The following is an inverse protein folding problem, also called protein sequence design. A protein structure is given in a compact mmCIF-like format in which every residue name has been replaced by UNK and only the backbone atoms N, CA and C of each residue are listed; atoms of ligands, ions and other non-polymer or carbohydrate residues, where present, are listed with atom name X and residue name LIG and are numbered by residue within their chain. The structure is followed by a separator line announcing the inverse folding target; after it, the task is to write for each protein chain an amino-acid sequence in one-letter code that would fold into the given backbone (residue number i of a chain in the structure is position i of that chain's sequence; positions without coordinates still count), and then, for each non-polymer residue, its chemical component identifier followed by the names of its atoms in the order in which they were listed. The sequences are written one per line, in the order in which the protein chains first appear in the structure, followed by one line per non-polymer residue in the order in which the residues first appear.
data_IF_518725504958
#
_entry.id   IF_518725504958
#
_cell.length_a   1.000
_cell.length_b   1.000
_cell.length_c   1.000
_cell.angle_alpha   90.00
_cell.angle_beta   90.00
_cell.angle_gamma   90.00
#
_symmetry.space_group_name_H-M   'P 1'
#
loop_
_entity.id
_entity.type
_entity.pdbx_description
1 polymer ?
#
# COMPACT_ATOMS: atom_id res chain seq x y z
N UNK A 1 56.10 -1.03 43.61
CA UNK A 1 55.55 -1.49 41.66
C UNK A 1 54.42 -1.12 42.00
N UNK A 2 54.16 -0.48 41.09
CA UNK A 2 53.91 0.02 39.17
C UNK A 2 52.63 -0.95 39.03
N UNK A 3 51.64 0.07 38.30
CA UNK A 3 51.61 1.73 37.50
C UNK A 3 50.30 2.11 37.82
N UNK A 4 50.35 3.41 38.14
CA UNK A 4 50.23 3.96 36.80
C UNK A 4 48.62 4.95 36.68
N UNK A 5 48.13 6.04 36.55
CA UNK A 5 48.07 6.93 36.17
C UNK A 5 47.35 7.19 34.82
N UNK A 6 46.27 8.08 34.51
CA UNK A 6 46.23 9.31 34.17
C UNK A 6 44.73 9.92 33.85
N UNK A 7 44.52 10.79 33.23
CA UNK A 7 43.96 12.49 34.06
C UNK A 7 43.18 13.51 33.02
N UNK A 8 42.69 14.56 33.96
CA UNK A 8 42.01 15.59 33.29
C UNK A 8 41.18 15.85 32.44
N UNK A 9 40.27 16.45 32.52
CA UNK A 9 39.87 17.74 32.27
C UNK A 9 40.23 18.53 31.58
N UNK A 10 40.24 19.03 29.86
CA UNK A 10 39.87 20.07 29.38
C UNK A 10 39.64 20.53 28.09
N UNK A 11 38.81 21.57 27.78
CA UNK A 11 39.31 22.94 27.58
C UNK A 11 37.14 23.36 28.12
N UNK A 12 37.34 24.86 28.70
CA UNK A 12 36.49 25.79 28.35
C UNK A 12 37.31 26.96 28.07
N UNK A 13 36.15 27.43 26.80
CA UNK A 13 37.11 29.12 25.98
C UNK A 13 37.56 29.05 24.93
N UNK A 14 37.53 29.44 23.68
CA UNK A 14 37.91 30.41 23.31
C UNK A 14 37.08 30.70 21.69
N UNK A 15 36.75 31.85 21.88
CA UNK A 15 35.65 32.95 20.40
C UNK A 15 37.22 33.58 20.21
N UNK A 16 37.42 33.56 19.14
CA UNK A 16 38.62 33.67 18.47
C UNK A 16 38.14 34.18 17.04
N UNK A 17 38.61 35.48 16.44
CA UNK A 17 38.09 35.65 15.16
C UNK A 17 38.94 34.97 14.18
N UNK A 18 38.25 33.90 13.22
CA UNK A 18 39.38 34.16 11.99
C UNK A 18 38.07 34.41 10.62
N UNK A 19 39.45 35.38 10.71
CA UNK A 19 39.41 36.75 9.14
C UNK A 19 39.10 35.54 8.35
N UNK A 20 38.21 34.57 7.59
CA UNK A 20 38.54 33.69 6.64
C UNK A 20 38.04 34.92 5.24
N UNK A 21 38.84 35.33 4.88
CA UNK A 21 38.42 35.93 3.45
C UNK A 21 37.64 35.17 2.55
N UNK A 22 36.16 35.27 2.76
CA UNK A 22 35.01 34.34 2.12
C UNK A 22 35.37 34.43 0.55
N UNK A 23 35.52 33.61 -0.32
CA UNK A 23 35.95 33.90 -1.63
C UNK A 23 33.80 34.10 -2.19
N UNK A 24 33.88 35.09 -2.86
CA UNK A 24 32.46 35.67 -3.17
C UNK A 24 31.74 34.51 -4.37
N UNK A 25 32.76 33.74 -4.62
CA UNK A 25 32.17 33.01 -5.88
C UNK A 25 31.84 31.55 -5.14
N UNK A 26 32.34 31.45 -4.19
CA UNK A 26 32.21 29.85 -3.38
C UNK A 26 30.88 29.74 -2.72
N UNK A 27 29.75 31.22 -2.07
CA UNK A 27 28.83 31.66 -1.82
C UNK A 27 27.64 30.59 -2.34
N UNK A 28 27.43 30.72 -3.66
CA UNK A 28 26.14 30.18 -4.66
C UNK A 28 25.74 28.74 -4.79
N UNK A 29 27.09 28.20 -4.31
CA UNK A 29 27.02 26.67 -4.29
C UNK A 29 26.35 26.42 -2.58
N UNK A 30 26.82 26.79 -1.88
CA UNK A 30 26.26 26.61 -0.55
C UNK A 30 25.06 26.49 -0.29
N UNK A 31 24.18 27.63 -0.87
CA UNK A 31 22.50 27.67 -0.32
C UNK A 31 21.82 27.45 -1.89
N UNK A 32 22.53 26.42 -2.17
CA UNK A 32 21.57 25.54 -3.49
C UNK A 32 20.81 24.55 -2.97
N UNK A 33 21.04 24.14 -1.64
CA UNK A 33 20.49 22.85 -1.61
C UNK A 33 19.33 23.36 -0.22
N UNK A 34 17.95 23.45 -1.08
CA UNK A 34 16.69 23.45 -0.09
C UNK A 34 16.40 24.54 0.59
N UNK A 35 16.43 25.56 -0.11
CA UNK A 35 15.35 26.01 0.91
C UNK A 35 13.99 26.96 0.78
N UNK A 36 13.53 26.77 1.31
CA UNK A 36 11.78 26.46 1.02
C UNK A 36 11.64 28.36 0.18
N UNK A 37 10.54 28.37 -0.51
CA UNK A 37 10.28 29.47 -1.14
C UNK A 37 9.93 30.46 0.34
N UNK A 38 8.64 30.27 1.02
CA UNK A 38 8.78 31.43 1.94
C UNK A 38 9.67 32.16 2.94
N UNK A 39 11.48 31.15 3.43
CA UNK A 39 12.16 31.65 3.45
C UNK A 39 12.87 32.13 2.49
N UNK A 40 13.04 31.89 1.40
CA UNK A 40 13.80 32.69 0.32
C UNK A 40 12.99 33.82 0.36
N UNK A 41 11.67 34.24 0.21
CA UNK A 41 11.19 35.47 0.08
C UNK A 41 11.35 36.60 1.30
N UNK A 42 11.54 35.65 2.37
CA UNK A 42 11.77 36.33 3.78
C UNK A 42 13.50 36.97 3.68
N UNK A 43 14.40 36.28 2.96
CA UNK A 43 15.58 36.51 3.04
C UNK A 43 15.89 37.59 2.22
N UNK A 44 15.15 37.75 0.66
CA UNK A 44 15.22 38.25 -0.21
C UNK A 44 14.59 39.80 0.36
N UNK A 45 13.45 39.70 1.03
CA UNK A 45 13.32 41.06 1.54
C UNK A 45 14.13 41.42 2.74
N UNK A 46 15.28 41.34 3.52
CA UNK A 46 15.57 41.44 4.57
C UNK A 46 16.96 41.80 4.06
N UNK A 47 17.55 41.40 2.41
CA UNK A 47 18.70 41.33 2.04
C UNK A 47 18.46 43.22 1.32
N UNK A 48 16.82 43.18 0.68
CA UNK A 48 16.67 44.62 0.10
C UNK A 48 16.78 45.44 0.86
N UNK A 49 16.27 45.39 2.54
CA UNK A 49 16.52 46.13 3.34
C UNK A 49 15.12 46.31 3.61
N UNK A 50 14.00 45.95 3.27
CA UNK A 50 12.14 46.14 2.72
C UNK A 50 11.85 45.77 4.49
N UNK A 51 10.71 46.56 5.16
CA UNK A 51 9.51 45.98 5.42
C UNK A 51 8.35 45.23 4.78
N UNK A 52 8.29 44.55 5.30
CA UNK A 52 6.84 44.24 4.74
C UNK A 52 5.31 45.24 4.56
N UNK A 53 5.25 45.65 4.48
CA UNK A 53 4.90 46.97 4.06
C UNK A 53 5.24 47.73 2.67
N UNK A 54 6.54 48.06 3.15
CA UNK A 54 7.52 48.32 1.86
C UNK A 54 7.54 47.32 0.95
N UNK A 55 7.88 45.70 0.87
CA UNK A 55 7.78 45.27 0.18
C UNK A 55 6.13 45.11 -1.33
N UNK A 56 5.31 45.11 0.06
CA UNK A 56 3.63 45.30 -0.34
C UNK A 56 3.02 45.81 -1.48
N UNK A 57 3.95 47.40 -1.01
CA UNK A 57 3.53 48.61 -2.07
C UNK A 57 4.59 48.70 -3.11
N UNK A 58 5.93 48.41 -3.17
CA UNK A 58 6.87 47.66 -4.29
C UNK A 58 6.24 46.78 -5.11
N UNK A 59 5.31 45.91 -4.87
CA UNK A 59 4.83 44.74 -5.82
C UNK A 59 3.22 44.94 -5.78
N UNK A 60 2.58 46.22 -5.23
CA UNK A 60 1.45 46.24 -5.18
C UNK A 60 0.36 45.33 -4.95
N UNK A 61 0.91 45.17 -3.48
CA UNK A 61 0.25 43.87 -2.60
C UNK A 61 0.14 44.33 -1.57
N UNK A 62 -1.06 43.87 -0.64
CA UNK A 62 -1.02 44.36 0.66
C UNK A 62 0.15 43.99 1.59
N UNK A 63 0.64 44.03 3.17
CA UNK A 63 1.10 43.73 3.83
C UNK A 63 1.06 42.45 3.98
N UNK A 64 -0.37 42.01 4.37
CA UNK A 64 -1.17 40.34 4.62
C UNK A 64 -0.94 39.77 3.71
N UNK A 65 -0.34 39.90 2.59
CA UNK A 65 -0.31 38.91 1.49
C UNK A 65 1.39 38.52 1.73
N UNK A 66 2.43 39.51 1.74
CA UNK A 66 3.62 39.62 1.73
C UNK A 66 4.15 38.62 3.41
N UNK A 67 3.08 39.04 4.36
CA UNK A 67 3.28 37.67 6.00
C UNK A 67 2.40 36.89 5.52
N UNK A 68 1.88 36.36 4.42
CA UNK A 68 0.93 34.75 4.22
C UNK A 68 1.86 34.51 3.40
N UNK A 69 2.86 34.69 2.72
CA UNK A 69 3.93 34.27 1.59
C UNK A 69 5.11 33.92 3.02
N UNK A 70 5.78 34.72 3.62
CA UNK A 70 6.77 34.68 4.38
C UNK A 70 6.61 33.47 5.51
N UNK A 71 5.20 33.12 6.01
CA UNK A 71 4.96 32.02 6.84
C UNK A 71 4.12 31.31 6.02
N UNK A 72 4.35 31.02 4.73
CA UNK A 72 3.64 29.80 4.06
C UNK A 72 2.18 29.63 4.25
N UNK A 73 1.13 30.11 3.97
CA UNK A 73 -0.18 30.28 4.04
C UNK A 73 -0.47 30.09 2.80
N UNK A 74 -0.12 31.32 2.21
CA UNK A 74 -0.45 31.66 0.68
C UNK A 74 0.87 31.30 0.07
N UNK A 75 0.89 31.37 -1.96
CA UNK A 75 1.70 30.68 -2.27
C UNK A 75 2.07 32.44 -3.15
N UNK A 76 2.65 32.72 -3.42
CA UNK A 76 3.56 34.05 -4.50
C UNK A 76 3.25 33.53 -5.99
N UNK A 77 2.88 33.96 -6.62
CA UNK A 77 2.58 33.76 -7.87
C UNK A 77 4.07 34.24 -8.98
N UNK A 78 4.78 33.17 -10.03
CA UNK A 78 5.59 33.40 -10.32
C UNK A 78 6.27 34.78 -10.65
N UNK A 79 5.02 35.26 -11.77
CA UNK A 79 5.46 36.53 -11.69
C UNK A 79 5.73 37.78 -9.99
N UNK A 80 5.36 37.73 -9.18
CA UNK A 80 5.56 38.24 -7.93
C UNK A 80 7.34 37.55 -7.33
N UNK A 81 7.24 36.40 -8.04
CA UNK A 81 8.51 35.45 -7.21
C UNK A 81 9.41 36.54 -7.78
N UNK A 82 9.83 36.56 -9.30
CA UNK A 82 10.43 37.45 -10.18
C UNK A 82 10.65 38.82 -10.12
N UNK A 83 9.73 39.37 -9.34
CA UNK A 83 9.86 40.67 -9.21
C UNK A 83 10.45 41.21 -7.59
N UNK A 84 10.53 40.21 -6.96
CA UNK A 84 10.87 39.87 -5.79
C UNK A 84 12.52 39.36 -5.92
N UNK A 85 12.91 39.14 -6.75
CA UNK A 85 13.69 38.86 -7.47
C UNK A 85 15.11 39.69 -7.79
N UNK A 86 13.92 40.41 -8.94
CA UNK A 86 14.88 41.78 -9.52
C UNK A 86 15.01 42.56 -8.37
N UNK A 87 14.02 42.64 -7.10
CA UNK A 87 14.13 43.97 -6.05
C UNK A 87 15.68 43.52 -5.13
N UNK A 88 15.76 41.97 -4.83
CA UNK A 88 16.77 41.78 -3.90
C UNK A 88 18.04 41.34 -4.22
N UNK A 89 17.93 41.45 -6.03
CA UNK A 89 19.28 40.98 -6.55
C UNK A 89 19.61 39.07 -5.80
N UNK A 90 18.73 38.69 -6.33
CA UNK A 90 19.07 37.07 -5.50
C UNK A 90 18.47 36.04 -7.06
N UNK A 91 18.97 35.35 -7.19
CA UNK A 91 18.35 33.93 -7.76
C UNK A 91 17.32 33.32 -7.50
N UNK A 92 16.41 33.01 -8.35
CA UNK A 92 15.27 32.01 -8.02
C UNK A 92 15.61 31.16 -7.64
N UNK A 93 15.37 30.23 -7.24
CA UNK A 93 15.93 28.64 -6.51
C UNK A 93 15.34 28.04 -7.44
N UNK A 94 14.89 27.23 -8.92
CA UNK A 94 14.54 26.15 -9.22
C UNK A 94 14.55 26.37 -10.57
N UNK A 95 16.01 25.13 -11.15
CA UNK A 95 15.24 24.74 -12.48
C UNK A 95 15.84 25.59 -13.75
N UNK A 96 16.93 25.42 -14.29
CA UNK A 96 17.32 26.18 -15.60
C UNK A 96 16.13 25.18 -16.68
N UNK A 97 14.91 26.22 -17.32
CA UNK A 97 14.23 26.22 -18.42
C UNK A 97 14.60 27.43 -19.26
N UNK A 98 14.72 27.18 -20.18
CA UNK A 98 15.09 27.85 -21.40
C UNK A 98 14.30 29.24 -21.37
N UNK A 99 14.44 30.39 -21.38
CA UNK A 99 13.38 30.95 -21.64
C UNK A 99 13.40 31.16 -23.39
N UNK A 100 12.60 30.59 -23.94
CA UNK A 100 11.90 30.71 -25.31
C UNK A 100 11.52 31.73 -25.29
N UNK A 101 11.86 33.02 -26.03
CA UNK A 101 11.37 34.46 -25.75
C UNK A 101 9.96 34.54 -27.02
N UNK A 102 9.00 34.64 -26.36
CA UNK A 102 7.26 34.69 -26.83
C UNK A 102 6.71 36.18 -27.32
N UNK A 103 6.84 36.27 -28.69
CA UNK A 103 6.37 37.47 -29.10
C UNK A 103 4.98 38.05 -28.70
N UNK A 104 4.78 39.13 -28.28
CA UNK A 104 3.46 39.33 -27.78
C UNK A 104 2.56 40.29 -29.22
N UNK A 105 2.87 39.37 -30.36
CA UNK A 105 2.01 39.94 -31.63
C UNK A 105 1.59 38.91 -31.97
N UNK A 106 0.03 38.70 -32.28
CA UNK A 106 -0.48 37.44 -32.64
C UNK A 106 -0.25 37.54 -34.27
N UNK A 107 0.23 35.92 -34.61
CA UNK A 107 0.45 35.87 -36.21
C UNK A 107 -0.63 35.41 -36.94
N UNK A 108 -0.13 35.94 -38.21
CA UNK A 108 -1.74 35.78 -39.17
C UNK A 108 -2.04 34.25 -39.50
N UNK A 109 -1.42 32.89 -39.03
CA UNK A 109 -1.86 31.82 -38.98
C UNK A 109 -2.54 31.47 -37.70
N UNK A 110 -1.99 32.20 -36.34
CA UNK A 110 -3.00 31.96 -35.31
C UNK A 110 -4.04 32.19 -35.54
N UNK A 111 -4.47 33.74 -36.11
CA UNK A 111 -5.68 34.06 -36.71
C UNK A 111 -6.26 33.01 -37.56
N UNK A 112 -5.88 32.37 -38.52
CA UNK A 112 -6.16 31.30 -39.21
C UNK A 112 -6.82 30.18 -38.25
N UNK A 113 -5.61 29.52 -37.52
CA UNK A 113 -6.18 28.17 -36.49
C UNK A 113 -7.41 28.64 -35.80
N UNK A 114 -7.11 29.71 -34.94
CA UNK A 114 -8.79 30.09 -34.24
C UNK A 114 -9.95 30.13 -35.00
N UNK A 115 -9.66 30.92 -36.45
CA UNK A 115 -10.94 30.62 -36.76
C UNK A 115 -11.43 29.49 -37.80
N UNK A 116 -10.76 28.28 -37.90
CA UNK A 116 -10.84 26.95 -38.10
C UNK A 116 -11.53 26.77 -36.78
N UNK A 117 -10.91 26.65 -35.74
CA UNK A 117 -11.30 26.55 -33.99
C UNK A 117 -12.60 26.83 -33.89
N UNK A 118 -13.35 28.11 -34.33
CA UNK A 118 -14.44 28.86 -34.30
C UNK A 118 -15.21 27.78 -34.98
N UNK A 119 -15.26 27.30 -36.33
CA UNK A 119 -15.92 26.82 -37.13
C UNK A 119 -15.92 25.53 -36.60
N UNK A 120 -15.32 25.13 -36.37
CA UNK A 120 -15.74 23.38 -35.29
C UNK A 120 -16.52 23.76 -34.17
N UNK A 121 -15.93 25.02 -33.61
CA UNK A 121 -17.25 25.06 -32.05
C UNK A 121 -18.39 25.58 -32.38
N UNK A 122 -18.50 26.36 -33.31
CA UNK A 122 -19.63 26.51 -33.81
C UNK A 122 -20.54 25.60 -34.89
N UNK A 123 -19.99 24.97 -35.35
CA UNK A 123 -20.60 23.61 -36.00
C UNK A 123 -21.20 22.40 -35.13
N UNK A 124 -20.85 22.58 -33.73
CA UNK A 124 -21.34 21.22 -32.89
C UNK A 124 -22.52 22.30 -32.08
N UNK A 125 -23.00 23.27 -32.33
CA UNK A 125 -23.61 24.38 -31.81
C UNK A 125 -24.73 23.72 -31.00
N UNK A 126 -25.21 24.11 -30.15
CA UNK A 126 -26.23 23.44 -29.35
C UNK A 126 -25.63 22.00 -27.74
N UNK A 127 -24.55 21.78 -27.84
CA UNK A 127 -24.12 21.04 -26.52
C UNK A 127 -23.54 21.31 -25.50
N UNK A 128 -23.15 22.33 -25.63
CA UNK A 128 -22.35 23.60 -24.28
C UNK A 128 -22.69 24.75 -24.59
N UNK A 129 -22.88 25.45 -23.51
CA UNK A 129 -22.03 27.07 -23.40
C UNK A 129 -20.48 27.57 -23.09
N UNK A 130 -20.28 28.39 -23.78
CA UNK A 130 -19.01 28.78 -23.99
C UNK A 130 -18.25 28.67 -22.22
N UNK A 131 -19.11 28.59 -21.59
CA UNK A 131 -18.56 28.63 -20.05
C UNK A 131 -18.67 27.42 -19.42
N UNK A 132 -19.61 26.32 -19.60
CA UNK A 132 -19.59 25.34 -19.18
C UNK A 132 -18.84 24.09 -20.07
N UNK A 133 -18.18 24.58 -21.58
CA UNK A 133 -17.29 24.03 -21.69
C UNK A 133 -15.88 23.98 -21.62
N UNK A 134 -15.62 25.59 -21.37
CA UNK A 134 -14.38 26.04 -20.27
C UNK A 134 -14.03 25.80 -19.38
N UNK A 135 -15.24 25.05 -18.47
CA UNK A 135 -15.16 24.32 -17.44
C UNK A 135 -15.05 23.24 -17.42
N UNK A 136 -15.76 22.65 -17.96
CA UNK A 136 -15.69 20.92 -18.05
C UNK A 136 -14.54 20.70 -19.07
N UNK A 137 -13.79 21.07 -19.75
CA UNK A 137 -12.41 21.04 -20.33
C UNK A 137 -11.19 21.96 -20.15
N UNK A 138 -11.16 22.25 -18.84
CA UNK A 138 -10.15 22.92 -18.40
C UNK A 138 -9.41 24.34 -19.27
N UNK A 139 -10.18 24.97 -19.83
CA UNK A 139 -9.65 25.77 -20.88
C UNK A 139 -9.50 26.88 -19.99
N UNK A 140 -10.65 27.60 -19.29
CA UNK A 140 -10.81 28.97 -18.43
C UNK A 140 -12.32 29.28 -18.11
N UNK A 141 -12.57 30.17 -17.76
CA UNK A 141 -13.58 30.80 -18.14
C UNK A 141 -13.99 31.33 -19.39
N UNK A 142 -15.44 31.73 -19.28
CA UNK A 142 -16.06 32.11 -21.07
C UNK A 142 -14.96 32.79 -21.42
N UNK A 143 -14.81 33.80 -20.73
CA UNK A 143 -13.75 35.21 -21.73
C UNK A 143 -12.43 34.41 -22.10
N UNK A 144 -11.80 33.83 -21.18
CA UNK A 144 -10.79 32.85 -21.50
C UNK A 144 -10.99 31.79 -23.02
N UNK A 145 -12.38 31.35 -23.20
CA UNK A 145 -12.58 30.18 -24.58
C UNK A 145 -12.68 31.33 -25.46
N UNK A 146 -13.50 32.39 -24.86
CA UNK A 146 -13.62 33.58 -26.16
C UNK A 146 -12.86 33.92 -26.80
N UNK A 147 -11.43 34.36 -26.03
CA UNK A 147 -10.01 34.93 -26.52
C UNK A 147 -9.82 33.88 -27.32
N UNK A 148 -9.59 32.46 -27.14
CA UNK A 148 -9.03 31.72 -27.96
C UNK A 148 -9.48 31.63 -29.02
N UNK A 149 -11.38 31.44 -29.31
CA UNK A 149 -11.84 31.33 -30.73
C UNK A 149 -11.80 32.95 -31.40
N UNK A 150 -11.28 33.94 -30.87
CA UNK A 150 -11.75 34.96 -31.63
C UNK A 150 -10.42 35.25 -32.26
N UNK A 151 -9.03 34.59 -31.54
CA UNK A 151 -7.78 34.40 -32.09
C UNK A 151 -7.26 35.70 -31.29
N UNK A 152 -7.78 36.22 -30.08
CA UNK A 152 -6.96 37.28 -29.33
C UNK A 152 -6.00 37.28 -28.15
N UNK A 153 -5.79 35.54 -28.05
CA UNK A 153 -5.02 34.85 -27.69
C UNK A 153 -4.27 33.65 -28.39
N UNK A 154 -2.35 33.71 -29.02
CA UNK A 154 -2.26 32.08 -28.99
C UNK A 154 -2.70 30.90 -28.49
N UNK A 155 -2.96 29.71 -29.67
CA UNK A 155 -3.55 28.87 -28.88
C UNK A 155 -2.26 28.11 -28.15
N UNK A 156 -2.25 27.41 -27.36
CA UNK A 156 -1.28 26.90 -26.84
C UNK A 156 -1.91 25.00 -26.98
N UNK A 157 0.02 24.58 -26.79
CA UNK A 157 -0.24 22.88 -26.67
C UNK A 157 -1.65 22.32 -26.07
N UNK A 158 -1.62 22.76 -24.27
CA UNK A 158 -2.66 22.42 -23.33
C UNK A 158 -3.95 22.41 -23.95
N UNK A 159 -4.11 24.03 -24.08
CA UNK A 159 -5.84 24.53 -24.52
C UNK A 159 -5.94 24.21 -25.62
N UNK A 160 -5.38 23.74 -26.82
CA UNK A 160 -5.16 22.78 -28.09
C UNK A 160 -5.62 21.24 -27.70
N UNK A 161 -4.93 20.74 -26.88
CA UNK A 161 -5.26 19.18 -26.81
C UNK A 161 -6.85 19.26 -25.72
N UNK A 162 -7.05 20.28 -24.93
CA UNK A 162 -8.21 20.26 -24.20
C UNK A 162 -9.83 20.43 -25.39
N UNK A 163 -9.68 21.23 -26.20
CA UNK A 163 -10.22 21.65 -27.22
C UNK A 163 -10.18 20.33 -28.05
N UNK A 164 -9.39 19.95 -28.33
CA UNK A 164 -9.34 18.75 -29.29
C UNK A 164 -10.83 17.42 -28.39
N UNK A 165 -10.02 17.13 -27.23
CA UNK A 165 -10.76 16.45 -26.36
C UNK A 165 -12.35 16.95 -26.02
N UNK A 166 -12.48 18.56 -26.07
CA UNK A 166 -13.99 18.66 -25.83
C UNK A 166 -14.96 18.94 -26.92
N UNK A 167 -13.98 19.25 -28.50
CA UNK A 167 -14.69 19.09 -30.04
C UNK A 167 -14.89 17.84 -30.18
N UNK A 168 -14.35 16.66 -29.62
CA UNK A 168 -14.21 15.15 -30.25
C UNK A 168 -13.46 15.33 -31.52
N UNK A 169 -12.54 16.12 -31.28
CA UNK A 169 -11.43 16.10 -33.15
C UNK A 169 -10.36 16.19 -32.99
N UNK A 170 -9.35 15.82 -33.54
CA UNK A 170 -8.16 15.96 -33.61
C UNK A 170 -7.27 17.15 -34.04
N UNK A 171 -6.27 17.25 -33.11
CA UNK A 171 -5.21 18.40 -33.55
C UNK A 171 -5.07 19.60 -34.77
N UNK A 172 -5.05 18.22 -35.01
CA UNK A 172 -4.66 18.51 -37.07
C UNK A 172 -5.81 19.34 -37.48
N UNK A 173 -7.16 19.21 -36.55
CA UNK A 173 -8.42 19.62 -37.59
C UNK A 173 -8.22 20.99 -37.36
N UNK A 174 -7.60 22.10 -36.83
CA UNK A 174 -7.92 22.82 -36.33
C UNK A 174 -6.44 24.10 -36.11
N UNK A 175 -5.27 22.83 -36.17
CA UNK A 175 -3.97 23.38 -36.32
C UNK A 175 -3.03 22.34 -36.33
N UNK A 176 -2.89 22.15 -37.89
CA UNK A 176 -1.90 21.49 -38.31
C UNK A 176 -0.39 21.36 -38.02
N UNK A 177 0.25 22.34 -37.67
CA UNK A 177 1.58 23.40 -36.87
C UNK A 177 1.24 23.12 -35.48
N UNK A 178 0.19 23.20 -34.18
CA UNK A 178 0.43 22.66 -33.13
C UNK A 178 0.26 20.84 -32.91
N UNK A 179 -0.36 20.46 -33.82
CA UNK A 179 -0.13 18.94 -34.09
C UNK A 179 0.97 18.26 -34.22
N UNK A 180 1.83 18.77 -35.33
CA UNK A 180 3.27 18.43 -35.53
C UNK A 180 3.88 19.17 -34.19
N UNK A 181 4.03 20.13 -33.70
CA UNK A 181 4.43 20.37 -32.35
C UNK A 181 4.23 19.53 -31.62
N UNK A 182 2.99 19.22 -31.51
CA UNK A 182 3.21 17.56 -30.41
C UNK A 182 3.78 16.42 -30.73
N UNK A 183 3.45 16.21 -31.99
CA UNK A 183 3.82 14.93 -32.45
C UNK A 183 5.61 15.07 -32.40
N UNK A 184 6.22 16.10 -32.52
CA UNK A 184 7.62 16.37 -32.47
C UNK A 184 7.76 16.45 -30.74
N UNK A 185 7.27 17.02 -30.01
CA UNK A 185 7.14 16.59 -28.73
C UNK A 185 6.98 15.23 -28.26
N UNK A 186 6.53 14.60 -28.86
CA UNK A 186 6.58 13.15 -28.08
C UNK A 186 7.74 12.36 -28.96
N UNK A 187 7.62 12.55 -30.13
CA UNK A 187 9.08 12.19 -30.96
C UNK A 187 10.14 12.45 -29.81
N UNK A 188 10.59 13.52 -29.31
CA UNK A 188 11.84 14.41 -28.41
C UNK A 188 11.88 13.61 -27.59
N UNK A 189 10.10 13.37 -26.72
CA UNK A 189 10.79 12.77 -25.41
C UNK A 189 11.00 11.33 -25.70
N UNK A 190 10.46 10.12 -26.89
CA UNK A 190 11.17 9.28 -27.24
C UNK A 190 12.77 9.01 -27.59
N UNK A 191 13.25 10.49 -28.44
CA UNK A 191 14.31 10.41 -28.58
C UNK A 191 15.43 11.19 -27.62
N UNK A 192 15.14 11.56 -26.82
CA UNK A 192 15.74 12.01 -25.52
C UNK A 192 15.57 10.99 -24.14
N UNK A 193 14.83 9.65 -24.12
CA UNK A 193 15.07 8.94 -23.38
C UNK A 193 16.46 8.57 -24.53
N UNK A 194 17.79 8.93 -23.12
CA UNK A 194 18.98 7.84 -23.71
C UNK A 194 18.79 6.57 -23.88
N UNK A 195 18.98 5.70 -24.96
CA UNK A 195 19.73 4.27 -24.77
C UNK A 195 20.62 3.95 -23.49
N UNK A 196 20.11 3.70 -22.42
CA UNK A 196 20.29 3.09 -21.44
C UNK A 196 21.89 2.95 -21.49
N UNK A 197 22.84 3.32 -21.30
CA UNK A 197 24.31 2.83 -20.96
C UNK A 197 23.98 1.36 -20.04
N UNK A 198 24.68 0.38 -20.83
CA UNK A 198 24.70 -0.85 -20.31
C UNK A 198 25.20 -0.98 -18.99
N UNK A 199 24.44 -0.50 -18.03
CA UNK A 199 25.30 0.14 -16.80
C UNK A 199 23.84 -0.16 -15.45
N UNK A 200 23.48 -1.00 -15.26
CA UNK A 200 23.03 -1.82 -13.82
C UNK A 200 21.33 -0.31 -13.82
N UNK A 201 20.61 -1.41 -14.97
CA UNK A 201 18.98 -1.20 -14.27
C UNK A 201 18.83 -1.55 -12.80
N UNK A 202 19.44 -0.60 -11.83
CA UNK A 202 19.27 -0.66 -10.59
C UNK A 202 17.36 -0.54 -9.82
N UNK A 203 16.95 -1.50 -9.84
CA UNK A 203 15.40 -1.26 -9.14
C UNK A 203 15.54 -0.52 -7.82
N UNK A 204 15.36 1.25 -7.61
CA UNK A 204 15.15 1.80 -6.90
C UNK A 204 14.29 2.18 -6.12
N UNK A 205 14.33 2.06 -4.74
CA UNK A 205 12.97 2.60 -3.78
C UNK A 205 12.50 3.77 -4.71
N UNK A 206 12.93 5.28 -5.06
CA UNK A 206 12.53 6.59 -5.88
C UNK A 206 11.74 5.74 -7.08
N UNK A 207 12.35 4.93 -7.71
CA UNK A 207 11.69 4.41 -9.33
C UNK A 207 10.21 3.86 -8.84
N UNK A 208 10.36 3.01 -7.78
CA UNK A 208 9.15 2.45 -7.17
C UNK A 208 7.98 3.14 -6.67
N UNK A 209 8.32 4.12 -6.13
CA UNK A 209 7.23 5.30 -5.69
C UNK A 209 6.78 6.35 -6.15
N UNK A 210 7.81 6.98 -6.81
CA UNK A 210 7.58 7.41 -8.33
C UNK A 210 6.28 6.89 -8.95
N UNK A 211 5.99 5.20 -9.70
CA UNK A 211 5.47 4.93 -10.18
C UNK A 211 4.26 4.51 -9.40
N UNK A 212 4.13 4.07 -8.38
CA UNK A 212 3.30 4.20 -7.34
C UNK A 212 2.26 5.70 -7.55
N UNK A 213 3.18 7.12 -7.32
CA UNK A 213 2.40 8.08 -7.45
C UNK A 213 1.28 8.08 -9.08
N UNK A 214 2.35 7.82 -9.96
CA UNK A 214 2.13 8.17 -11.10
C UNK A 214 0.80 7.08 -11.25
N UNK A 215 0.30 5.82 -10.99
CA UNK A 215 -0.54 5.31 -11.23
C UNK A 215 -1.85 5.51 -10.36
N UNK A 216 -1.11 6.03 -9.48
CA UNK A 216 -2.42 6.18 -8.26
C UNK A 216 -2.82 7.64 -8.39
N UNK A 217 -2.26 8.58 -8.81
CA UNK A 217 -2.34 9.78 -9.38
C UNK A 217 -1.97 10.70 -8.03
N UNK A 218 -1.01 9.79 -6.91
CA UNK A 218 -0.52 10.70 -6.00
C UNK A 218 0.18 11.68 -6.08
N UNK A 219 0.29 13.00 -5.42
CA UNK A 219 1.40 13.84 -5.12
C UNK A 219 2.35 13.59 -3.79
N UNK A 220 3.47 14.26 -3.73
CA UNK A 220 4.00 13.94 -2.75
C UNK A 220 3.60 14.42 -1.68
N UNK A 221 3.10 15.68 -1.16
CA UNK A 221 2.39 16.04 -0.28
C UNK A 221 1.19 14.82 0.12
N UNK A 222 -0.09 14.48 -0.64
CA UNK A 222 -0.99 13.61 -0.59
C UNK A 222 -0.15 12.13 0.31
N UNK A 223 0.88 11.21 -0.42
CA UNK A 223 1.65 10.48 -0.27
C UNK A 223 2.13 10.46 1.41
N UNK A 224 2.82 11.59 1.98
CA UNK A 224 3.23 11.71 2.64
C UNK A 224 2.11 11.99 4.04
N UNK A 225 1.02 12.58 3.70
CA UNK A 225 -0.33 12.76 5.09
C UNK A 225 -0.60 11.41 5.06
N UNK A 226 -0.90 10.31 3.66
CA UNK A 226 -1.32 9.02 4.06
C UNK A 226 -0.09 8.22 4.49
N UNK A 227 0.71 8.05 4.36
CA UNK A 227 2.30 7.49 5.05
C UNK A 227 2.21 7.64 6.35
N UNK A 228 1.75 8.81 7.00
CA UNK A 228 1.78 9.38 8.13
C UNK A 228 3.44 10.01 8.37
N UNK A 229 3.87 10.36 7.67
CA UNK A 229 5.50 11.15 7.63
C UNK A 229 5.46 12.05 7.11
N UNK A 230 6.90 12.86 7.22
CA UNK A 230 7.01 14.29 7.06
C UNK A 230 7.22 14.38 5.09
N UNK A 231 6.71 15.50 4.59
CA UNK A 231 7.23 15.11 3.17
C UNK A 231 8.58 15.06 2.78
N UNK A 232 9.62 15.91 3.20
CA UNK A 232 10.90 15.32 3.43
C UNK A 232 11.07 14.18 3.83
N UNK A 233 10.64 13.50 4.22
CA UNK A 233 11.03 11.82 4.49
C UNK A 233 10.79 11.41 2.98
N UNK A 234 9.63 11.90 2.36
CA UNK A 234 9.14 11.04 1.01
C UNK A 234 9.71 11.50 -0.13
N UNK A 235 10.28 12.39 0.01
CA UNK A 235 11.61 13.17 -1.29
C UNK A 235 12.53 12.26 -1.04
N UNK A 236 13.06 12.37 0.38
CA UNK A 236 14.39 11.60 0.74
C UNK A 236 14.41 10.37 0.02
N UNK A 237 12.99 9.50 0.19
CA UNK A 237 12.80 8.28 -0.15
C UNK A 237 13.25 8.07 -2.14
N UNK A 238 12.72 9.28 -2.42
CA UNK A 238 13.19 9.53 -4.30
C UNK A 238 14.23 10.06 -4.40
N UNK A 239 14.88 11.03 -3.55
CA UNK A 239 16.37 11.55 -4.25
C UNK A 239 17.49 10.75 -3.94
N UNK A 240 17.33 9.73 -2.71
CA UNK A 240 18.19 9.20 -2.71
C UNK A 240 18.70 8.11 -2.78
N UNK A 241 19.48 7.17 -3.48
CA UNK A 241 19.42 5.97 -3.92
C UNK A 241 19.77 4.74 -2.85
N UNK A 242 20.11 5.33 -1.75
CA UNK A 242 20.30 4.05 -0.44
C UNK A 242 19.17 3.96 0.32
N UNK A 243 18.60 4.76 0.12
CA UNK A 243 16.98 5.02 1.03
C UNK A 243 16.37 3.90 1.19
N UNK A 244 15.72 3.30 2.44
CA UNK A 244 14.66 2.32 2.65
C UNK A 244 13.65 2.60 3.13
N UNK A 245 12.46 1.97 2.38
CA UNK A 245 11.05 2.03 3.14
C UNK A 245 10.91 1.50 4.02
N UNK A 246 10.65 1.55 5.23
CA UNK A 246 9.79 0.86 6.46
C UNK A 246 9.28 0.09 5.80
N UNK A 247 8.93 -0.75 6.86
CA UNK A 247 8.09 -1.78 6.73
C UNK A 247 6.82 -1.85 6.64
N UNK A 248 6.45 -1.17 7.84
CA UNK A 248 5.05 -0.61 8.03
C UNK A 248 4.66 0.46 7.02
N UNK A 249 5.45 1.11 6.44
CA UNK A 249 5.06 2.48 5.24
C UNK A 249 4.33 1.57 3.67
N UNK A 250 5.77 0.29 3.70
CA UNK A 250 5.10 -0.66 2.57
C UNK A 250 3.93 -1.50 2.81
N UNK A 251 3.58 -1.75 3.96
CA UNK A 251 2.00 -2.78 4.14
C UNK A 251 1.41 -1.62 4.31
N UNK A 252 1.22 -0.40 4.34
CA UNK A 252 0.21 0.95 4.52
C UNK A 252 -0.67 1.06 2.71
N UNK A 253 0.69 0.82 2.31
CA UNK A 253 0.33 1.10 0.59
C UNK A 253 -0.25 -0.25 0.34
N UNK A 254 0.05 -1.58 0.62
CA UNK A 254 -0.59 -2.38 0.26
C UNK A 254 -1.97 -2.12 0.87
N UNK A 255 -2.54 -2.14 1.67
CA UNK A 255 -3.91 -2.09 2.32
C UNK A 255 -4.61 -0.96 1.70
N UNK A 256 -4.13 -0.22 1.25
CA UNK A 256 -5.03 1.38 0.09
C UNK A 256 -5.03 0.95 -1.17
N UNK A 257 -3.81 0.30 -1.65
CA UNK A 257 -3.74 0.58 -3.46
C UNK A 257 -3.10 -1.16 -3.85
N UNK A 258 -3.21 -2.19 -3.07
CA UNK A 258 -2.51 -3.28 -3.70
C UNK A 258 -1.09 -3.30 -3.66
N UNK A 259 -0.34 -2.50 -3.99
CA UNK A 259 0.90 -2.73 -4.02
C UNK A 259 1.84 -4.12 -3.29
N UNK A 260 3.13 -4.60 -3.56
CA UNK A 260 3.44 -5.26 -2.84
C UNK A 260 4.62 -5.25 -2.47
N UNK A 261 4.63 -5.40 -0.72
CA UNK A 261 5.62 -4.74 0.30
C UNK A 261 7.00 -5.28 -0.37
N UNK A 262 7.41 -6.46 -0.57
CA UNK A 262 8.07 -6.88 -1.08
C UNK A 262 8.75 -6.13 -1.98
N UNK A 263 8.09 -5.99 -3.49
CA UNK A 263 8.77 -5.30 -4.37
C UNK A 263 8.79 -3.63 -3.71
N UNK A 264 7.63 -2.68 -3.57
CA UNK A 264 8.52 -1.37 -2.64
C UNK A 264 9.90 -1.76 -1.93
N UNK A 265 10.32 -2.69 -1.00
CA UNK A 265 11.04 -2.45 -0.25
C UNK A 265 12.40 -3.03 -0.68
N UNK A 266 11.89 -3.98 -1.53
CA UNK A 266 13.11 -4.80 -2.12
C UNK A 266 13.43 -5.05 -3.74
N UNK A 267 12.55 -4.38 -4.74
CA UNK A 267 12.92 -4.23 -5.93
C UNK A 267 12.10 -5.75 -6.19
N UNK A 268 11.74 -6.95 -5.76
CA UNK A 268 11.47 -8.18 -5.94
C UNK A 268 10.31 -8.11 -6.13
N UNK A 269 9.78 -9.24 -7.31
CA UNK A 269 8.53 -9.30 -7.85
C UNK A 269 7.58 -8.60 -8.36
N UNK A 270 6.30 -8.80 -8.67
CA UNK A 270 5.51 -7.80 -9.53
C UNK A 270 5.11 -6.01 -8.55
N UNK A 271 4.78 -5.09 -8.94
CA UNK A 271 4.33 -4.08 -8.32
C UNK A 271 2.99 -4.11 -7.70
N UNK A 272 2.20 -4.58 -8.41
CA UNK A 272 0.87 -4.82 -7.91
C UNK A 272 0.42 -6.12 -7.45
N UNK A 273 -0.18 -6.94 -6.18
CA UNK A 273 -0.59 -7.89 -6.60
C UNK A 273 -1.85 -8.03 -7.19
N UNK A 274 -1.48 -9.55 -8.39
CA UNK A 274 -2.84 -9.42 -9.33
C UNK A 274 -3.74 -9.85 -8.78
N UNK A 275 -5.01 -8.87 -9.08
CA UNK A 275 -6.42 -9.82 -8.76
C UNK A 275 -6.58 -11.10 -9.87
N UNK A 276 -5.62 -11.67 -9.92
CA UNK A 276 -5.50 -13.14 -10.45
C UNK A 276 -5.46 -13.97 -9.47
N UNK A 277 -6.29 -14.75 -8.41
CA UNK A 277 -5.90 -15.66 -8.15
C UNK A 277 -4.79 -16.01 -7.55
N UNK A 278 -4.70 -16.06 -5.80
CA UNK A 278 -3.90 -15.89 -5.30
C UNK A 278 -2.32 -16.67 -5.69
N UNK A 279 -1.63 -15.83 -6.38
CA UNK A 279 -0.38 -16.78 -6.80
C UNK A 279 0.71 -16.94 -5.56
N UNK A 280 0.22 -18.18 -4.61
CA UNK A 280 1.10 -18.90 -3.98
C UNK A 280 2.78 -18.07 -3.29
N UNK A 281 2.29 -17.19 -2.87
CA UNK A 281 3.93 -16.67 -2.09
C UNK A 281 4.26 -18.20 -1.46
N UNK A 282 5.90 -18.32 -1.97
CA UNK A 282 6.97 -18.78 -1.07
C UNK A 282 7.28 -18.40 -0.21
N UNK A 283 6.00 -18.03 0.91
CA UNK A 283 6.40 -18.16 2.46
C UNK A 283 7.55 -18.85 2.41
N UNK A 284 8.50 -19.06 3.25
CA UNK A 284 9.17 -19.52 3.44
C UNK A 284 8.64 -20.70 4.48
N UNK A 285 7.99 -21.84 4.14
CA UNK A 285 7.01 -22.55 4.96
C UNK A 285 6.78 -22.33 6.27
N UNK A 286 6.19 -21.81 7.07
CA UNK A 286 5.30 -22.64 8.06
C UNK A 286 4.80 -23.83 7.28
N UNK A 287 4.99 -25.04 7.57
CA UNK A 287 3.99 -26.10 6.89
C UNK A 287 2.91 -25.78 7.73
N UNK A 288 2.13 -24.65 6.60
CA UNK A 288 0.75 -25.27 6.58
C UNK A 288 0.84 -26.66 5.98
N UNK A 289 0.37 -27.57 6.97
CA UNK A 289 0.41 -28.86 6.67
C UNK A 289 -0.88 -28.98 5.51
N UNK A 290 -1.10 -28.69 4.51
CA UNK A 290 -1.73 -29.01 3.44
C UNK A 290 -1.41 -30.51 3.13
N UNK A 291 -1.68 -31.18 3.92
CA UNK A 291 -1.78 -33.07 3.58
C UNK A 291 -2.39 -32.74 2.32
N UNK A 292 -1.82 -32.88 1.41
CA UNK A 292 -2.01 -33.06 -0.06
C UNK A 292 -3.00 -34.40 -0.06
N UNK A 293 -4.32 -34.41 0.03
CA UNK A 293 -4.99 -35.76 0.27
C UNK A 293 -4.66 -36.64 -1.05
N UNK A 294 -4.45 -37.69 -0.85
CA UNK A 294 -3.74 -38.11 -2.19
C UNK A 294 -4.93 -39.16 -2.92
N UNK A 295 -5.19 -38.18 -4.23
CA UNK A 295 -6.29 -39.34 -4.86
C UNK A 295 -5.90 -40.75 -5.18
N UNK A 296 -7.23 -41.38 -3.93
CA UNK A 296 -7.44 -42.52 -3.75
C UNK A 296 -7.27 -42.88 -2.02
N UNK A 297 -6.88 -42.18 -1.48
CA UNK A 297 -6.37 -42.12 0.06
C UNK A 297 -8.20 -41.88 0.99
N UNK A 298 -9.38 -41.55 0.06
CA UNK A 298 -10.61 -41.85 0.90
C UNK A 298 -11.25 -43.42 1.20
N UNK A 299 -10.89 -43.48 2.16
CA UNK A 299 -11.52 -44.70 2.69
C UNK A 299 -12.90 -45.26 3.50
N UNK A 300 -13.34 -46.30 3.23
CA UNK A 300 -14.69 -46.36 3.76
C UNK A 300 -14.65 -47.01 5.50
N UNK A 301 -14.73 -45.75 6.37
CA UNK A 301 -14.33 -45.78 7.59
C UNK A 301 -15.82 -46.64 8.42
N UNK A 302 -15.74 -47.53 9.19
CA UNK A 302 -16.66 -48.10 10.03
C UNK A 302 -17.16 -47.55 11.11
N UNK A 303 -18.29 -47.06 11.31
CA UNK A 303 -19.13 -46.79 12.36
C UNK A 303 -19.29 -47.47 13.50
N UNK A 304 -18.45 -47.41 14.43
CA UNK A 304 -18.38 -48.45 15.39
C UNK A 304 -18.95 -48.22 16.46
N UNK A 305 -19.84 -47.09 17.01
CA UNK A 305 -20.88 -46.73 18.10
C UNK A 305 -21.32 -45.49 18.21
N UNK A 306 -21.20 -45.08 18.91
CA UNK A 306 -21.64 -43.34 19.81
C UNK A 306 -21.11 -43.16 20.98
N UNK A 307 -20.66 -42.07 20.75
CA UNK A 307 -19.53 -41.39 21.52
C UNK A 307 -20.57 -40.13 21.99
N UNK A 308 -20.62 -39.87 23.47
CA UNK A 308 -21.17 -39.25 24.40
C UNK A 308 -20.39 -38.00 24.77
N UNK A 309 -20.90 -36.44 24.24
CA UNK A 309 -20.79 -35.81 24.72
C UNK A 309 -21.38 -34.88 25.87
N UNK A 310 -21.34 -34.88 27.07
CA UNK A 310 -22.01 -34.91 28.39
C UNK A 310 -21.85 -36.25 29.27
N UNK A 311 -22.34 -35.26 30.41
CA UNK A 311 -22.13 -36.85 32.14
C UNK A 311 -23.18 -37.50 31.84
N UNK A 312 -24.10 -37.94 30.66
CA UNK A 312 -26.04 -38.74 30.76
C UNK A 312 -25.51 -40.30 30.85
N UNK A 313 -24.77 -40.44 31.33
CA UNK A 313 -25.52 -41.95 31.88
C UNK A 313 -25.88 -43.12 30.95
N UNK A 314 -25.84 -43.55 29.31
CA UNK A 314 -26.13 -44.14 28.62
C UNK A 314 -25.01 -44.56 27.71
N UNK A 315 -23.84 -45.80 27.99
CA UNK A 315 -22.99 -46.58 27.50
C UNK A 315 -23.08 -47.36 26.57
N UNK A 316 -22.00 -47.27 26.08
CA UNK A 316 -21.62 -48.58 24.51
C UNK A 316 -20.30 -49.01 25.06
N UNK A 317 -20.24 -50.16 25.45
CA UNK A 317 -19.01 -50.62 25.31
C UNK A 317 -18.71 -50.90 23.54
N UNK A 318 -17.00 -50.25 23.91
CA UNK A 318 -16.71 -49.71 22.53
C UNK A 318 -15.41 -51.77 22.41
N UNK A 319 -16.34 -52.38 21.56
CA UNK A 319 -15.09 -53.31 21.46
C UNK A 319 -14.41 -53.94 20.15
N UNK A 320 -12.99 -54.12 19.85
CA UNK A 320 -12.55 -53.65 18.66
C UNK A 320 -12.48 -55.05 18.45
N UNK A 321 -12.27 -55.60 16.92
CA UNK A 321 -13.19 -54.86 15.53
C UNK A 321 -14.11 -56.49 15.51
N UNK A 322 -15.24 -56.20 15.70
CA UNK A 322 -16.25 -57.06 15.25
C UNK A 322 -17.08 -56.70 14.30
N UNK A 323 -17.98 -57.20 13.19
CA UNK A 323 -18.28 -56.56 12.12
C UNK A 323 -19.73 -56.27 12.08
N UNK A 324 -20.36 -55.44 11.41
CA UNK A 324 -21.46 -54.72 11.09
C UNK A 324 -22.01 -54.34 12.29
N UNK A 325 -22.68 -52.94 11.92
CA UNK A 325 -23.89 -52.75 12.80
C UNK A 325 -24.26 -50.98 12.87
N UNK A 326 -23.46 -50.38 11.75
CA UNK A 326 -24.37 -48.23 12.09
C UNK A 326 -23.62 -48.06 10.75
N UNK A 327 -23.08 -48.80 9.71
CA UNK A 327 -23.15 -48.39 8.25
C UNK A 327 -21.57 -47.68 8.84
N UNK A 328 -21.12 -47.06 7.25
CA UNK A 328 -19.75 -46.03 7.22
C UNK A 328 -19.79 -45.08 6.34
N UNK A 329 -18.06 -44.26 6.56
CA UNK A 329 -18.29 -42.61 6.25
C UNK A 329 -17.39 -42.78 5.49
N UNK A 330 -16.46 -42.04 4.06
CA UNK A 330 -15.67 -41.95 3.14
C UNK A 330 -15.07 -41.00 3.99
N UNK A 331 -14.40 -40.89 3.91
CA UNK A 331 -13.04 -39.61 4.97
C UNK A 331 -11.34 -40.66 4.13
N UNK A 332 -10.28 -39.59 4.27
CA UNK A 332 -8.96 -39.44 4.48
C UNK A 332 -8.11 -39.53 5.33
N UNK A 333 -8.12 -40.73 5.10
CA UNK A 333 -7.05 -41.10 6.25
C UNK A 333 -5.95 -42.81 5.75
N UNK A 334 -4.81 -42.14 6.23
CA UNK A 334 -3.50 -43.28 6.15
C UNK A 334 -3.68 -44.15 7.56
N UNK A 335 -4.46 -43.81 8.52
CA UNK A 335 -4.90 -44.68 9.45
C UNK A 335 -5.19 -46.12 9.15
N UNK A 336 -4.20 -47.42 9.00
CA UNK A 336 -5.00 -47.93 9.25
C UNK A 336 -6.44 -48.91 10.07
N UNK A 337 -6.23 -48.78 10.98
CA UNK A 337 -7.13 -49.18 12.48
C UNK A 337 -8.25 -47.83 12.59
N UNK A 338 -8.48 -46.73 11.45
CA UNK A 338 -9.76 -45.65 11.74
C UNK A 338 -11.01 -46.10 11.66
N UNK A 339 -11.50 -45.39 12.72
CA UNK A 339 -13.35 -45.46 12.78
C UNK A 339 -13.71 -44.47 13.09
N UNK A 340 -15.24 -44.69 13.07
CA UNK A 340 -15.73 -43.54 13.08
C UNK A 340 -17.09 -43.94 14.33
N UNK A 341 -17.70 -42.41 14.98
CA UNK A 341 -17.99 -42.63 16.16
C UNK A 341 -19.27 -41.50 16.16
N UNK A 342 -20.68 -41.66 16.34
CA UNK A 342 -21.49 -40.53 16.31
C UNK A 342 -21.04 -39.70 17.81
N UNK A 343 -21.55 -38.48 17.85
CA UNK A 343 -21.48 -37.97 18.56
C UNK A 343 -22.88 -37.42 19.02
N UNK A 344 -23.03 -37.64 20.38
CA UNK A 344 -24.19 -37.59 21.20
C UNK A 344 -24.30 -36.11 22.39
N UNK A 345 -24.13 -35.27 21.99
CA UNK A 345 -24.55 -34.15 23.09
C UNK A 345 -23.74 -32.87 22.26
N UNK A 346 -23.67 -32.02 24.00
CA UNK A 346 -23.43 -30.55 23.25
C UNK A 346 -22.25 -29.87 24.03
N UNK A 347 -21.34 -30.72 24.76
CA UNK A 347 -20.11 -30.37 25.63
C UNK A 347 -18.86 -29.72 24.61
N UNK A 348 -19.15 -30.18 23.31
CA UNK A 348 -18.35 -29.62 22.22
C UNK A 348 -18.47 -28.69 21.28
N UNK A 349 -19.79 -28.24 21.52
CA UNK A 349 -20.43 -27.07 20.28
C UNK A 349 -19.08 -25.73 20.76
N UNK A 350 -19.41 -24.52 19.94
CA UNK A 350 -19.70 -25.29 18.29
C UNK A 350 -18.61 -26.00 17.66
N UNK A 351 -17.61 -26.70 17.83
CA UNK A 351 -16.95 -27.26 16.95
C UNK A 351 -17.09 -28.52 16.37
N UNK A 352 -17.90 -29.63 17.70
CA UNK A 352 -18.82 -30.88 17.07
C UNK A 352 -19.90 -30.69 17.63
N UNK A 353 -20.72 -30.99 16.66
CA UNK A 353 -22.28 -30.26 17.27
C UNK A 353 -23.09 -32.31 16.96
N UNK A 354 -24.38 -32.55 18.42
CA UNK A 354 -24.83 -33.73 18.30
C UNK A 354 -25.52 -34.06 17.12
N UNK A 355 -24.96 -35.34 16.89
CA UNK A 355 -25.46 -36.21 15.57
C UNK A 355 -24.55 -36.19 14.58
N UNK A 356 -23.23 -35.36 14.92
CA UNK A 356 -22.33 -35.59 13.52
C UNK A 356 -21.57 -36.97 14.43
N UNK A 357 -20.18 -36.88 13.15
CA UNK A 357 -19.55 -38.38 13.29
C UNK A 357 -17.98 -37.56 13.29
N UNK A 358 -17.17 -38.37 14.71
CA UNK A 358 -16.02 -38.13 14.28
C UNK A 358 -15.36 -39.46 13.85
N UNK A 359 -14.00 -38.89 13.22
CA UNK A 359 -13.29 -39.78 12.77
C UNK A 359 -11.94 -40.42 13.91
N UNK A 360 -11.79 -41.10 14.16
CA UNK A 360 -10.60 -41.55 15.16
C UNK A 360 -9.78 -42.42 14.32
N UNK A 361 -8.60 -41.63 14.78
CA UNK A 361 -7.40 -41.91 14.17
C UNK A 361 -6.30 -43.08 15.18
N UNK A 362 -6.06 -44.05 15.76
CA UNK A 362 -5.86 -44.80 16.84
C UNK A 362 -4.28 -45.30 17.00
N UNK A 363 -3.92 -44.97 15.76
CA UNK A 363 -2.31 -44.93 15.53
C UNK A 363 -1.43 -43.69 15.21
N UNK A 364 -2.27 -42.70 15.37
CA UNK A 364 -1.90 -41.16 15.37
C UNK A 364 -1.56 -40.78 16.63
N UNK A 365 -0.67 -40.33 17.03
CA UNK A 365 0.33 -39.39 17.98
C UNK A 365 -0.61 -38.39 18.45
N UNK A 366 -0.34 -37.83 19.58
CA UNK A 366 -1.73 -37.14 20.69
C UNK A 366 -0.81 -36.02 21.02
N UNK A 367 -1.25 -34.61 20.72
CA UNK A 367 -0.62 -33.51 21.90
C UNK A 367 -1.47 -32.47 21.79
N UNK A 368 -0.83 -31.91 23.21
CA UNK A 368 -1.63 -30.98 23.40
C UNK A 368 -2.46 -29.57 22.95
N UNK A 369 -3.85 -29.20 22.87
CA UNK A 369 -4.47 -28.47 22.10
C UNK A 369 -5.43 -29.47 20.87
N UNK A 370 -5.01 -30.92 20.86
CA UNK A 370 -5.72 -31.92 20.23
C UNK A 370 -7.00 -32.30 20.43
N UNK A 371 -8.00 -32.61 19.50
CA UNK A 371 -9.26 -33.31 19.76
C UNK A 371 -8.97 -34.95 19.91
N UNK A 372 -9.17 -35.34 21.21
CA UNK A 372 -9.33 -36.87 21.40
C UNK A 372 -10.58 -37.61 22.19
N UNK A 373 -10.37 -38.41 21.57
CA UNK A 373 -11.65 -39.36 22.34
C UNK A 373 -10.62 -40.51 23.55
N UNK A 374 -11.25 -39.82 24.71
CA UNK A 374 -10.87 -40.74 25.97
C UNK A 374 -12.05 -42.54 26.24
N UNK A 375 -11.76 -43.22 26.42
CA UNK A 375 -12.04 -44.28 27.43
C UNK A 375 -11.66 -44.31 28.88
N UNK A 376 -12.15 -44.17 29.60
CA UNK A 376 -11.87 -44.31 31.49
C UNK A 376 -11.99 -45.86 31.49
N UNK A 377 -11.51 -46.55 32.27
CA UNK A 377 -11.44 -47.73 32.91
C UNK A 377 -13.31 -48.17 33.71
N UNK A 378 -13.82 -46.83 33.71
CA UNK A 378 -15.25 -46.95 34.12
C UNK A 378 -15.62 -47.12 32.94
N UNK A 379 -16.03 -47.13 32.10
CA UNK A 379 -16.94 -47.65 31.00
C UNK A 379 -16.88 -46.43 30.06
N UNK A 380 -16.87 -45.30 30.59
CA UNK A 380 -17.06 -44.17 29.76
C UNK A 380 -16.13 -43.81 28.56
N UNK A 381 -16.83 -43.46 27.39
CA UNK A 381 -16.63 -43.00 26.17
C UNK A 381 -16.88 -41.61 26.19
N UNK A 382 -16.11 -40.53 25.51
CA UNK A 382 -15.73 -39.19 25.35
C UNK A 382 -15.09 -38.39 24.78
N UNK A 383 -15.71 -37.29 23.84
CA UNK A 383 -14.56 -36.95 23.29
C UNK A 383 -14.52 -35.16 23.56
N UNK A 384 -13.42 -35.08 24.10
CA UNK A 384 -12.72 -33.80 24.47
C UNK A 384 -11.71 -33.36 24.04
N UNK A 385 -10.96 -32.06 24.37
CA UNK A 385 -9.27 -31.52 24.12
C UNK A 385 -8.80 -31.74 24.98
N UNK A 386 -7.59 -32.19 24.57
CA UNK A 386 -6.64 -32.21 25.59
C UNK A 386 -5.97 -30.69 26.14
N UNK A 387 -6.00 -30.62 26.78
CA UNK A 387 -5.45 -29.33 27.40
C UNK A 387 -4.48 -29.24 28.08
N UNK A 388 -3.74 -30.33 28.83
CA UNK A 388 -2.15 -31.04 29.14
C UNK A 388 -2.28 -32.18 30.05
N UNK A 389 -0.96 -32.80 30.55
CA UNK A 389 -0.65 -33.61 31.23
C UNK A 389 0.05 -33.32 32.03
N UNK A 390 -0.61 -33.17 33.32
CA UNK A 390 0.69 -32.90 35.04
C UNK A 390 0.53 -33.70 35.95
N UNK A 391 1.90 -34.17 36.74
CA UNK A 391 1.32 -34.99 37.65
C UNK A 391 0.73 -35.79 37.65
N UNK A 392 0.89 -36.73 36.49
CA UNK A 392 0.08 -37.90 36.21
C UNK A 392 -1.47 -37.84 36.08
N UNK A 393 -1.82 -36.51 35.95
CA UNK A 393 -3.46 -35.85 35.82
C UNK A 393 -3.60 -35.81 34.29
N UNK A 394 -4.86 -36.01 33.67
CA UNK A 394 -5.45 -35.51 32.31
C UNK A 394 -5.86 -34.54 32.49
N UNK A 395 -5.80 -33.44 32.08
CA UNK A 395 -6.65 -32.17 32.11
C UNK A 395 -7.18 -32.27 30.76
N UNK A 396 -8.65 -32.22 30.73
CA UNK A 396 -9.71 -32.61 29.35
C UNK A 396 -10.05 -31.26 29.43
N UNK A 397 -10.39 -30.33 28.24
CA UNK A 397 -11.44 -29.09 28.34
C UNK A 397 -12.81 -29.62 27.11
N UNK A 398 -13.63 -28.97 27.69
CA UNK A 398 -14.53 -28.74 26.80
C UNK A 398 -14.66 -27.69 25.78
N UNK A 399 -15.05 -27.86 24.58
CA UNK A 399 -15.04 -26.41 23.85
C UNK A 399 -15.92 -25.69 24.16
N UNK A 400 -17.24 -26.20 24.37
CA UNK A 400 -18.68 -25.88 25.34
C UNK A 400 -18.13 -25.03 26.53
N UNK A 401 -17.92 -23.95 26.78
CA UNK A 401 -18.02 -22.97 27.95
C UNK A 401 -18.51 -23.17 29.18
N UNK A 402 -19.66 -23.82 28.97
CA UNK A 402 -20.81 -24.12 30.17
C UNK A 402 -20.20 -25.52 30.60
N UNK A 403 -19.30 -26.67 30.43
CA UNK A 403 -18.99 -27.61 30.86
C UNK A 403 -16.92 -27.77 30.94
N UNK A 404 -17.21 -28.18 32.33
CA UNK A 404 -16.24 -27.48 33.47
C UNK A 404 -14.88 -28.35 32.16
N UNK A 405 -13.83 -27.90 33.04
CA UNK A 405 -12.54 -28.83 32.83
C UNK A 405 -12.66 -29.95 33.27
N UNK A 406 -12.57 -31.25 32.90
CA UNK A 406 -12.41 -32.51 33.08
C UNK A 406 -11.05 -33.20 33.98
N UNK A 407 -10.97 -33.32 34.79
CA UNK A 407 -9.72 -34.34 35.43
C UNK A 407 -9.63 -35.49 35.70
N UNK A 408 -8.84 -36.35 35.00
CA UNK A 408 -8.61 -37.93 34.97
C UNK A 408 -7.10 -38.80 35.58
N UNK A 409 -7.32 -38.94 36.32
CA UNK A 409 -5.74 -39.31 36.76
C UNK A 409 -5.65 -40.73 35.39
N UNK A 410 -3.92 -40.71 35.27
CA UNK A 410 -3.67 -41.32 33.61
C UNK A 410 -4.07 -42.90 33.70
N UNK A 411 -3.85 -43.14 35.16
CA UNK A 411 -4.15 -44.86 35.60
C UNK A 411 -5.74 -45.22 35.45
N UNK A 412 -6.92 -44.32 35.33
CA UNK A 412 -7.94 -44.82 35.52
C UNK A 412 -8.34 -44.17 33.75
N UNK A 413 -7.40 -44.13 32.86
CA UNK A 413 -7.51 -44.13 31.36
C UNK A 413 -7.38 -45.28 30.55
N UNK A 414 -8.56 -46.05 30.11
CA UNK A 414 -7.97 -47.27 29.09
C UNK A 414 -7.49 -47.19 28.24
N UNK A 415 -7.83 -46.09 27.36
CA UNK A 415 -6.94 -45.36 25.74
C UNK A 415 -7.41 -43.94 26.06
N UNK A 416 -6.58 -43.36 25.13
CA UNK A 416 -6.50 -41.91 24.17
C UNK A 416 -6.54 -42.37 22.65
N UNK A 417 -6.85 -41.68 22.10
CA UNK A 417 -7.18 -41.81 20.56
C UNK A 417 -7.45 -40.31 20.13
N UNK A 418 -6.21 -40.33 18.98
CA UNK A 418 -6.27 -38.91 18.17
C UNK A 418 -7.82 -38.74 16.92
N UNK A 419 -8.35 -37.64 17.25
CA UNK A 419 -9.74 -37.03 16.38
C UNK A 419 -9.18 -36.74 14.89
N UNK A 420 -8.82 -37.36 14.34
CA UNK A 420 -9.09 -37.39 12.71
C UNK A 420 -9.47 -36.51 12.22
N UNK A 421 -10.99 -36.02 12.61
CA UNK A 421 -11.79 -35.05 11.83
C UNK A 421 -13.10 -35.26 11.93
N UNK A 422 -13.98 -34.17 11.69
CA UNK A 422 -15.18 -34.61 11.86
C UNK A 422 -15.68 -34.23 10.59
N UNK A 423 -17.32 -35.24 10.85
CA UNK A 423 -17.63 -35.41 9.39
C UNK A 423 -19.12 -34.89 9.61
N UNK A 424 -20.02 -34.71 8.89
CA UNK A 424 -21.11 -34.10 8.78
C UNK A 424 -22.36 -35.69 8.70
N UNK A 425 -23.37 -35.50 8.90
CA UNK A 425 -24.40 -36.49 9.03
C UNK A 425 -24.85 -37.28 7.51
N UNK A 426 -24.42 -36.11 7.20
CA UNK A 426 -24.96 -36.48 5.44
C UNK A 426 -23.67 -37.40 4.79
N UNK A 427 -22.42 -37.38 5.03
CA UNK A 427 -21.54 -38.58 4.61
C UNK A 427 -22.33 -39.90 5.02
N UNK A 428 -22.46 -39.81 5.67
CA UNK A 428 -22.78 -41.68 6.13
C UNK A 428 -23.30 -42.16 5.54
N UNK A 429 -23.42 -43.58 5.60
CA UNK A 429 -23.95 -44.80 4.25
C UNK A 429 -24.08 -45.70 5.35
N UNK A 430 -25.35 -46.16 5.03
CA UNK A 430 -25.79 -48.07 5.71
C UNK A 430 -25.14 -48.72 4.76
N UNK A 431 -24.57 -49.52 5.81
CA UNK A 431 -23.80 -51.19 5.39
C UNK A 431 -24.74 -51.79 4.18
#
# INVERSE_FOLDING_TARGET
MSHIQHVCVKYRLSRHRCKEKLDQRGLDSLYHRAMEMKLWIRLARKKAGLTQEQLGERLGVTKANVSAWENGRHEASFAQLTAISELAGLPLSGGEAQVADAPASIEKWQQEDASRLKALFDARNGSFSQEEFGTRFEIGSQGMVWQYLNGRRPLNIKAAANFARGLGVEVDQFSPRLADEIRRAASSVLDTIPSAPAAATQDTLGLRLTRVMAEERLDIPSLAHFLGVETAVVRAWIDLPESRLGLHHAVRLQEAYGYSPIWLVSGKGEPKLSSHEEAELDEPSIPLDLVEIPPGSFRRIPVVGMAQLGDNGHFCDIEYPVGHGDGYISFPTSDPDAYALRCNGDSMRPRIKHGEFVVIEPNRSITNGDEVLVKSQDGRVMVKELAYVRDSIVHLSSVNERHGMLRIPQDQIERMHFVGGIVKPAVWRPD
#
